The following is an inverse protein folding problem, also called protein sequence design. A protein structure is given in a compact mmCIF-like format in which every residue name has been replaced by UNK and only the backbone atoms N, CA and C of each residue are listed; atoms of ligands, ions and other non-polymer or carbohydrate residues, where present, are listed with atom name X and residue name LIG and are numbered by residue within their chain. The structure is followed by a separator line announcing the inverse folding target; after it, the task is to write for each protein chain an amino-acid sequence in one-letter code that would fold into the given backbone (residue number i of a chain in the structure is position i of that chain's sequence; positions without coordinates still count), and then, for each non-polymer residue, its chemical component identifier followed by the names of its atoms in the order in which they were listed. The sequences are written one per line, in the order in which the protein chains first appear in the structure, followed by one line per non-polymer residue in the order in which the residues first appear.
data_IF_159871404636
#
_entry.id   IF_159871404636
#
_cell.length_a   1.000
_cell.length_b   1.000
_cell.length_c   1.000
_cell.angle_alpha   90.00
_cell.angle_beta   90.00
_cell.angle_gamma   90.00
#
_symmetry.space_group_name_H-M   'P 1'
#
loop_
_entity.id
_entity.type
_entity.pdbx_description
1 polymer ?
#
# COMPACT_ATOMS: atom_id res chain seq x y z
N UNK A 1 -5.90 7.75 -16.82
CA UNK A 1 -5.38 7.63 -15.48
C UNK A 1 -5.54 6.18 -15.90
N UNK A 2 -4.79 5.26 -16.15
CA UNK A 2 -5.07 3.68 -15.90
C UNK A 2 -3.46 3.40 -15.61
N UNK A 3 -4.17 2.16 -14.84
CA UNK A 3 -2.38 1.24 -14.31
C UNK A 3 -1.29 1.34 -14.29
N UNK A 4 -1.53 1.83 -15.87
CA UNK A 4 0.23 1.10 -16.44
C UNK A 4 1.64 2.58 -16.35
N UNK A 5 1.43 3.57 -15.96
CA UNK A 5 2.18 4.25 -15.77
C UNK A 5 3.32 4.33 -14.42
N UNK A 6 2.76 3.19 -13.98
CA UNK A 6 3.97 3.71 -12.07
C UNK A 6 5.13 3.07 -12.47
N UNK A 7 5.30 1.81 -13.63
CA UNK A 7 6.59 1.41 -13.69
C UNK A 7 7.54 2.19 -14.29
N UNK A 8 7.45 3.67 -14.58
CA UNK A 8 8.22 4.94 -15.10
C UNK A 8 8.63 5.30 -13.67
N UNK A 9 8.11 5.64 -12.63
CA UNK A 9 8.15 6.57 -11.44
C UNK A 9 9.85 6.58 -10.86
N UNK A 10 10.51 7.54 -11.17
CA UNK A 10 11.49 8.07 -10.31
C UNK A 10 12.00 7.45 -8.96
N UNK A 11 10.88 7.09 -8.33
CA UNK A 11 11.05 7.00 -7.10
C UNK A 11 10.49 5.05 -6.76
N UNK A 12 10.99 3.82 -6.64
CA UNK A 12 10.35 2.74 -6.47
C UNK A 12 9.63 2.17 -5.36
N UNK A 13 8.46 1.77 -5.01
CA UNK A 13 7.70 1.50 -3.79
C UNK A 13 8.17 0.21 -3.37
N UNK A 14 8.79 1.05 -2.05
CA UNK A 14 9.94 0.07 -1.31
C UNK A 14 9.29 -1.41 -0.27
N UNK A 15 7.78 -0.42 -0.12
CA UNK A 15 6.82 -1.64 0.94
C UNK A 15 5.59 -1.36 0.65
N UNK A 16 4.48 -2.34 0.56
CA UNK A 16 2.90 -2.19 0.61
C UNK A 16 2.41 -2.79 1.71
N UNK A 17 1.77 -2.44 2.91
CA UNK A 17 1.16 -3.38 3.68
C UNK A 17 0.20 -2.80 4.39
N UNK A 18 -1.09 -4.22 4.36
CA UNK A 18 -1.68 -3.86 5.01
C UNK A 18 -2.08 -4.09 6.23
N UNK A 19 -2.69 -2.97 7.29
CA UNK A 19 -2.63 -2.76 8.81
C UNK A 19 -3.86 -3.06 9.16
N UNK A 20 -4.66 -3.77 8.33
CA UNK A 20 -6.55 -3.88 8.51
C UNK A 20 -7.22 -3.05 8.36
N UNK A 21 -7.00 -1.49 9.44
CA UNK A 21 -8.00 -0.29 9.14
C UNK A 21 -7.16 0.13 7.78
N UNK A 22 -6.04 0.32 7.30
CA UNK A 22 -5.75 0.86 6.71
C UNK A 22 -4.62 -0.19 5.13
N UNK A 23 -4.42 0.37 3.97
CA UNK A 23 -3.09 0.27 3.22
C UNK A 23 -2.52 0.95 3.35
N UNK A 24 -0.75 0.95 3.55
CA UNK A 24 0.09 2.01 3.48
C UNK A 24 0.89 1.23 2.10
N UNK A 25 1.30 2.44 1.46
CA UNK A 25 2.35 2.36 0.51
C UNK A 25 3.27 3.16 0.51
N UNK A 26 4.65 2.22 0.84
CA UNK A 26 5.88 3.17 1.13
C UNK A 26 7.30 3.08 0.23
N UNK A 27 7.26 4.72 0.02
CA UNK A 27 8.67 4.72 -0.86
C UNK A 27 9.17 5.50 -0.45
N UNK A 28 10.82 5.74 -1.10
CA UNK A 28 11.53 7.60 -0.71
C UNK A 28 11.26 8.36 -1.63
N UNK A 29 11.41 9.91 -1.25
CA UNK A 29 11.79 11.08 -1.77
C UNK A 29 12.58 10.96 -2.32
N UNK A 30 13.11 12.35 -3.33
CA UNK A 30 14.02 12.31 -3.70
C UNK A 30 15.47 12.78 -2.44
N UNK A 31 14.94 12.82 -1.31
CA UNK A 31 15.99 13.68 -0.58
C UNK A 31 16.32 12.30 0.95
N UNK A 32 15.43 10.68 -0.10
CA UNK A 32 15.48 9.64 0.76
C UNK A 32 15.00 9.40 2.19
N UNK A 33 13.47 10.39 2.13
CA UNK A 33 12.81 10.39 3.48
C UNK A 33 11.93 9.06 2.87
N UNK A 34 11.40 8.54 3.58
CA UNK A 34 10.38 7.58 4.07
C UNK A 34 9.30 8.66 4.23
N UNK A 35 8.23 8.47 2.93
CA UNK A 35 7.02 8.79 2.33
C UNK A 35 5.95 7.60 2.52
N UNK A 36 4.45 7.86 3.20
CA UNK A 36 3.66 6.77 2.87
C UNK A 36 2.25 7.40 2.72
N UNK A 37 2.14 6.52 1.45
CA UNK A 37 0.57 6.98 0.85
C UNK A 37 -0.59 5.80 2.23
N UNK A 38 -1.13 6.53 2.90
CA UNK A 38 -2.51 5.87 3.56
C UNK A 38 -3.36 6.11 2.95
N UNK A 39 -3.90 4.75 3.05
CA UNK A 39 -5.34 4.56 2.27
C UNK A 39 -6.48 3.66 3.78
N UNK A 40 -7.33 4.71 3.96
CA UNK A 40 -8.55 3.94 5.19
C UNK A 40 -9.10 2.89 4.17
N UNK A 41 -9.27 1.89 5.18
CA UNK A 41 -10.13 0.20 4.49
C UNK A 41 -11.37 0.47 5.08
N UNK A 42 -11.70 1.60 6.03
CA UNK A 42 -13.06 1.80 7.12
C UNK A 42 -13.26 0.75 8.15
N UNK A 43 -12.54 -0.34 8.45
CA UNK A 43 -12.25 -1.67 8.98
C UNK A 43 -12.15 -1.01 10.27
N UNK A 44 -12.45 -1.46 11.30
CA UNK A 44 -11.69 -1.18 12.81
C UNK A 44 -11.51 -2.47 13.33
N UNK A 45 -9.90 -2.02 12.74
CA UNK A 45 -8.84 -3.86 13.50
C UNK A 45 -7.66 -3.10 14.05
N UNK A 46 -7.17 -3.61 15.21
CA UNK A 46 -6.58 -4.09 16.47
C UNK A 46 -5.16 -3.76 15.84
N UNK A 47 -4.49 -2.68 16.20
CA UNK A 47 -2.90 -2.38 15.71
C UNK A 47 -2.19 -3.01 16.56
N UNK A 48 -0.67 -3.11 16.89
CA UNK A 48 -0.20 -3.52 15.40
C UNK A 48 -0.56 -4.47 14.84
N UNK A 49 -0.95 -4.37 13.40
CA UNK A 49 -0.94 -5.22 13.03
C UNK A 49 -0.24 -4.64 11.43
N UNK A 50 0.01 -5.70 10.60
CA UNK A 50 0.79 -5.49 9.21
C UNK A 50 1.00 -7.17 8.46
N UNK A 51 0.33 -7.03 7.41
CA UNK A 51 0.70 -7.84 6.48
C UNK A 51 1.34 -7.77 4.63
N UNK A 52 2.24 -7.97 4.36
CA UNK A 52 2.40 -7.84 2.60
C UNK A 52 1.26 -7.50 2.06
N UNK A 53 0.87 -6.73 0.83
CA UNK A 53 -0.16 -6.93 -0.08
C UNK A 53 0.62 -6.96 -1.32
N UNK A 54 -0.06 -7.72 -2.33
CA UNK A 54 0.23 -7.82 -3.59
C UNK A 54 -0.63 -6.62 -4.34
N UNK A 55 -0.11 -5.60 -5.16
CA UNK A 55 -1.06 -4.82 -5.89
C UNK A 55 -0.96 -5.46 -7.31
N UNK A 56 -0.49 -6.38 -7.41
CA UNK A 56 -0.46 -6.90 -9.17
C UNK A 56 -1.74 -7.51 -8.80
N UNK A 57 -2.40 -8.16 -7.23
CA UNK A 57 -3.43 -8.86 -7.39
C UNK A 57 -5.09 -7.80 -7.83
N UNK A 58 -5.96 -9.05 -8.70
CA UNK A 58 -7.67 -8.16 -8.61
C UNK A 58 -7.70 -7.41 -7.30
N UNK A 59 -8.44 -6.35 -7.17
CA UNK A 59 -8.90 -5.72 -6.12
C UNK A 59 -9.60 -6.46 -5.07
N UNK A 60 -10.86 -7.57 -6.02
CA UNK A 60 -11.60 -8.24 -4.91
C UNK A 60 -10.50 -9.61 -3.66
N UNK A 61 -9.38 -9.35 -4.27
CA UNK A 61 -8.52 -10.52 -3.95
C UNK A 61 -7.75 -9.59 -2.76
N UNK A 62 -7.23 -8.41 -2.97
CA UNK A 62 -6.66 -7.30 -1.97
C UNK A 62 -8.00 -7.14 -0.79
N UNK A 63 -8.90 -6.73 -0.89
CA UNK A 63 -9.92 -6.92 -0.22
C UNK A 63 -10.04 -7.96 0.70
N UNK A 64 -10.31 -8.97 0.56
CA UNK A 64 -10.56 -10.01 1.15
C UNK A 64 -9.11 -10.22 2.18
N UNK A 65 -8.11 -10.07 1.52
CA UNK A 65 -6.96 -10.09 2.71
C UNK A 65 -6.91 -8.99 4.00
N UNK A 66 -7.71 -8.15 3.71
CA UNK A 66 -7.86 -6.63 4.65
C UNK A 66 -7.77 -7.30 6.16
N UNK A 67 -8.12 -8.19 6.79
CA UNK A 67 -8.20 -9.11 8.00
C UNK A 67 -7.37 -10.35 8.51
#
# INVERSE_FOLDING_TARGET
MTRRDYDAARFPINRVVNHGNAVGVYFQDPDGNQVEVYWPTGIDWPQPFGKPVNLEASDEEILAELT
#
